data_IF_610660950544
#
_entry.id   IF_610660950544
#
_cell.length_a   1.000
_cell.length_b   1.000
_cell.length_c   1.000
_cell.angle_alpha   90.00
_cell.angle_beta   90.00
_cell.angle_gamma   90.00
#
_symmetry.space_group_name_H-M   'P 1'
#
loop_
_entity.id
_entity.type
_entity.pdbx_description
1 polymer ?
#
# COMPACT_ATOMS: atom_id res chain seq x y z
N UNK A 1 -39.65 -20.97 52.44
CA UNK A 1 -38.27 -21.17 51.34
C UNK A 1 -38.52 -21.16 49.95
N UNK A 2 -38.11 -19.78 50.00
CA UNK A 2 -38.72 -19.01 48.40
C UNK A 2 -37.19 -18.78 48.22
N UNK A 3 -37.62 -20.38 46.72
CA UNK A 3 -35.97 -20.05 46.18
C UNK A 3 -36.13 -19.45 44.68
N UNK A 4 -35.37 -17.70 44.99
CA UNK A 4 -35.45 -17.08 43.83
C UNK A 4 -33.95 -17.64 42.70
N UNK A 5 -34.23 -18.35 41.69
CA UNK A 5 -33.90 -19.13 40.72
C UNK A 5 -33.43 -17.35 40.01
N UNK A 6 -32.04 -17.03 40.51
CA UNK A 6 -31.37 -15.93 39.40
C UNK A 6 -30.92 -16.46 38.18
N UNK A 7 -31.66 -16.46 37.17
CA UNK A 7 -30.94 -16.45 35.66
C UNK A 7 -29.86 -15.39 35.57
N UNK A 8 -29.17 -15.87 35.90
CA UNK A 8 -28.11 -14.71 35.46
C UNK A 8 -27.67 -14.48 33.69
N UNK A 9 -28.47 -13.67 32.98
CA UNK A 9 -28.10 -13.89 31.23
C UNK A 9 -26.92 -13.25 30.61
N UNK A 10 -25.77 -13.87 31.11
CA UNK A 10 -24.34 -13.76 30.70
C UNK A 10 -23.92 -14.42 29.66
N UNK A 11 -24.43 -14.67 28.38
CA UNK A 11 -24.97 -15.68 27.16
C UNK A 11 -24.27 -14.41 26.63
N UNK A 12 -22.44 -14.20 26.99
CA UNK A 12 -21.96 -13.76 26.23
C UNK A 12 -21.77 -14.17 24.25
N UNK A 13 -22.25 -13.40 23.59
CA UNK A 13 -22.52 -13.97 22.43
C UNK A 13 -21.53 -13.91 21.44
N UNK A 14 -20.55 -15.02 21.21
CA UNK A 14 -19.33 -15.05 20.56
C UNK A 14 -19.22 -14.72 19.92
N UNK A 15 -20.07 -14.07 18.67
CA UNK A 15 -19.98 -13.32 17.95
C UNK A 15 -19.73 -12.01 17.89
N UNK A 16 -20.14 -11.38 18.93
CA UNK A 16 -19.55 -9.82 19.37
C UNK A 16 -18.31 -10.07 20.29
N UNK A 17 -17.80 -10.91 20.49
CA UNK A 17 -16.25 -11.09 21.29
C UNK A 17 -15.66 -11.05 19.95
N UNK A 18 -15.68 -12.06 19.10
CA UNK A 18 -14.61 -11.83 17.51
C UNK A 18 -15.07 -10.44 17.04
N UNK A 19 -16.36 -9.86 16.93
CA UNK A 19 -16.23 -8.55 16.00
C UNK A 19 -15.02 -7.49 16.86
N UNK A 20 -15.16 -7.51 18.37
CA UNK A 20 -14.32 -6.79 18.98
C UNK A 20 -13.03 -6.78 18.83
N UNK A 21 -12.64 -8.24 18.54
CA UNK A 21 -10.72 -8.49 18.59
C UNK A 21 -11.05 -7.92 17.42
N UNK A 22 -11.42 -8.59 15.79
CA UNK A 22 -11.60 -7.99 14.50
C UNK A 22 -10.74 -6.66 14.83
N UNK A 23 -11.91 -5.57 15.22
CA UNK A 23 -11.78 -4.18 15.31
C UNK A 23 -10.68 -3.81 15.96
N UNK A 24 -10.24 -4.33 16.88
CA UNK A 24 -9.20 -3.88 17.85
C UNK A 24 -7.76 -4.47 17.35
N UNK A 25 -7.98 -5.44 16.25
CA UNK A 25 -6.44 -5.63 15.59
C UNK A 25 -6.35 -4.71 14.44
N UNK A 26 -7.42 -4.37 13.62
CA UNK A 26 -7.42 -3.20 12.61
C UNK A 26 -7.06 -1.76 13.03
N UNK A 27 -8.01 -1.22 14.52
CA UNK A 27 -7.40 0.22 15.24
C UNK A 27 -5.83 -0.25 15.00
N UNK A 28 -5.53 -1.67 15.95
CA UNK A 28 -3.44 -1.44 15.90
C UNK A 28 -2.62 -1.16 15.13
N UNK A 29 -3.45 -2.01 13.74
CA UNK A 29 -2.42 -2.31 12.64
C UNK A 29 -2.59 -0.61 12.12
N UNK A 30 -3.37 0.15 11.85
CA UNK A 30 -3.87 1.57 11.85
C UNK A 30 -3.09 2.65 12.21
N UNK A 31 -2.90 2.26 13.64
CA UNK A 31 -1.83 3.12 14.03
C UNK A 31 -0.46 3.04 14.06
N UNK A 32 -0.46 1.69 13.53
CA UNK A 32 1.21 1.14 13.71
C UNK A 32 1.82 1.74 12.32
N UNK A 33 0.84 1.76 11.13
CA UNK A 33 1.12 1.97 9.93
C UNK A 33 1.01 3.50 9.64
N UNK A 34 0.02 4.06 10.22
CA UNK A 34 0.20 5.61 10.38
C UNK A 34 1.24 6.47 10.76
N UNK A 35 1.24 5.59 11.81
CA UNK A 35 2.87 6.03 12.76
C UNK A 35 4.50 6.09 11.87
N UNK A 36 4.59 4.77 11.20
CA UNK A 36 5.30 4.38 10.77
C UNK A 36 5.47 5.17 8.68
N UNK A 37 4.07 5.63 8.45
CA UNK A 37 4.23 6.35 7.28
C UNK A 37 4.48 7.22 7.23
N UNK A 38 3.78 7.97 8.80
CA UNK A 38 4.25 9.50 9.11
C UNK A 38 5.78 9.91 9.24
N UNK A 39 6.74 8.75 9.84
CA UNK A 39 7.81 8.80 10.08
C UNK A 39 8.54 9.12 8.59
N UNK A 40 8.15 8.10 7.60
CA UNK A 40 8.74 8.56 6.15
C UNK A 40 8.20 9.85 5.52
N UNK A 41 7.14 10.47 5.92
CA UNK A 41 6.38 11.89 5.36
C UNK A 41 7.97 12.36 5.77
N UNK A 42 8.16 12.48 7.69
CA UNK A 42 8.80 13.21 8.05
C UNK A 42 10.29 13.07 7.59
N UNK A 43 11.06 11.97 7.59
CA UNK A 43 12.34 11.73 6.63
C UNK A 43 12.17 12.27 5.30
N UNK A 44 11.37 12.23 4.56
CA UNK A 44 11.34 12.76 3.15
C UNK A 44 11.30 14.32 3.44
N UNK A 45 10.45 14.98 4.11
CA UNK A 45 10.45 16.34 3.89
C UNK A 45 11.37 16.84 4.55
N UNK A 46 11.96 16.06 5.50
CA UNK A 46 13.44 16.99 7.00
C UNK A 46 14.59 15.90 6.23
N UNK A 47 14.87 16.01 5.32
CA UNK A 47 16.84 15.00 4.94
C UNK A 47 17.69 15.82 6.12
N UNK A 48 18.10 14.93 6.99
CA UNK A 48 19.57 15.17 7.51
C UNK A 48 20.52 15.66 6.65
N UNK A 49 21.28 16.38 7.28
CA UNK A 49 22.24 17.41 6.54
C UNK A 49 23.04 16.40 6.74
N UNK A 50 23.60 16.09 5.07
CA UNK A 50 24.87 14.94 5.34
C UNK A 50 24.44 14.11 4.44
N UNK A 51 22.97 13.69 4.51
CA UNK A 51 22.38 12.38 3.73
C UNK A 51 22.58 12.93 2.17
N UNK A 52 22.73 12.30 0.98
CA UNK A 52 22.87 12.59 -0.47
C UNK A 52 21.15 13.11 -0.21
N UNK A 53 20.96 14.23 -1.08
CA UNK A 53 19.21 14.11 -0.95
C UNK A 53 18.70 13.38 -2.03
N UNK A 54 17.53 12.91 -1.90
CA UNK A 54 16.89 11.91 -2.49
C UNK A 54 17.26 12.66 -4.32
N UNK A 55 17.48 11.91 -5.06
CA UNK A 55 17.06 12.30 -6.67
C UNK A 55 15.16 12.66 -6.73
N UNK A 56 15.08 13.77 -7.64
CA UNK A 56 14.11 14.10 -7.59
C UNK A 56 12.94 13.22 -7.94
N UNK A 57 12.96 12.31 -8.90
CA UNK A 57 11.90 11.62 -9.18
C UNK A 57 11.99 10.54 -8.69
N UNK A 58 12.88 10.03 -7.41
CA UNK A 58 12.92 8.95 -6.47
C UNK A 58 11.95 9.22 -5.00
N UNK A 59 11.53 10.86 -5.00
CA UNK A 59 11.11 11.73 -4.17
C UNK A 59 9.73 11.14 -4.16
N UNK A 60 9.28 12.15 -5.41
CA UNK A 60 8.08 11.12 -6.18
C UNK A 60 7.41 10.01 -5.91
N UNK A 61 8.21 9.45 -6.25
CA UNK A 61 7.19 8.03 -6.44
C UNK A 61 7.19 7.52 -4.87
N UNK A 62 8.00 7.47 -4.16
CA UNK A 62 8.25 7.24 -2.68
C UNK A 62 7.20 8.05 -2.26
N UNK A 63 6.99 9.32 -2.06
CA UNK A 63 6.02 10.33 -1.92
C UNK A 63 4.52 9.99 -2.11
N UNK A 64 4.41 9.82 -3.79
CA UNK A 64 3.15 8.93 -4.35
C UNK A 64 2.73 7.44 -3.90
N UNK A 65 4.10 6.98 -3.49
CA UNK A 65 3.92 5.46 -2.55
C UNK A 65 3.07 5.40 -1.18
N UNK A 66 3.97 6.56 -0.29
CA UNK A 66 3.71 6.93 1.26
C UNK A 66 2.07 7.44 0.71
N UNK A 67 2.13 8.31 0.27
CA UNK A 67 0.26 9.30 -0.06
C UNK A 67 -0.44 8.15 0.17
N UNK A 68 -0.25 7.08 -1.17
CA UNK A 68 -1.18 5.90 -1.40
C UNK A 68 -1.18 5.14 -0.38
N UNK A 69 -0.32 4.57 0.53
CA UNK A 69 -0.58 3.87 1.49
C UNK A 69 -1.28 4.44 3.00
N UNK A 70 -1.12 6.14 3.12
CA UNK A 70 -1.87 6.72 4.11
C UNK A 70 -3.50 6.90 3.85
N UNK A 71 -3.75 6.79 2.70
CA UNK A 71 -4.82 7.30 1.70
C UNK A 71 -5.69 5.86 1.94
N UNK A 72 -5.13 4.96 1.46
CA UNK A 72 -5.78 3.22 1.53
C UNK A 72 -6.11 3.27 3.27
N UNK A 73 -5.11 3.36 4.31
CA UNK A 73 -5.33 3.07 5.83
C UNK A 73 -6.48 4.00 6.31
N UNK A 74 -6.67 5.21 5.76
CA UNK A 74 -8.03 6.07 5.78
C UNK A 74 -8.95 5.91 5.51
N UNK A 75 -9.23 5.63 4.62
CA UNK A 75 -10.08 4.69 3.30
C UNK A 75 -10.93 3.13 4.14
N UNK A 76 -9.85 2.63 4.50
CA UNK A 76 -10.36 1.53 5.04
C UNK A 76 -10.59 1.54 7.16
N UNK A 77 -10.17 2.45 7.24
CA UNK A 77 -10.85 2.65 8.59
C UNK A 77 -12.06 3.43 8.56
N UNK A 78 -12.17 4.32 7.37
CA UNK A 78 -13.99 5.05 7.53
C UNK A 78 -15.00 3.91 7.06
N UNK A 79 -14.46 3.07 6.25
CA UNK A 79 -15.40 1.55 5.51
C UNK A 79 -15.49 0.74 6.92
N UNK A 80 -14.66 0.31 7.69
CA UNK A 80 -14.97 -0.98 9.07
C UNK A 80 -15.80 0.08 9.88
N UNK A 81 -15.74 1.72 10.27
CA UNK A 81 -16.82 2.80 11.07
C UNK A 81 -17.72 2.64 10.20
N UNK A 82 -18.05 2.91 9.39
CA UNK A 82 -19.64 3.05 8.43
C UNK A 82 -20.11 1.72 8.38
N UNK A 83 -19.67 0.50 8.56
CA UNK A 83 -19.86 -1.01 8.91
C UNK A 83 -20.34 -0.81 10.30
N UNK A 84 -19.64 -0.65 11.20
CA UNK A 84 -19.67 -0.76 12.54
C UNK A 84 -20.99 -0.27 13.40
N UNK A 85 -20.67 1.31 12.76
CA UNK A 85 -22.28 1.83 12.58
C UNK A 85 -23.76 1.88 11.96
N UNK A 86 -24.09 0.33 11.61
CA UNK A 86 -24.97 -0.14 11.02
C UNK A 86 -25.74 1.24 10.16
N UNK A 87 -24.81 1.73 9.73
CA UNK A 87 -25.55 2.98 8.99
C UNK A 87 -24.87 2.70 7.46
N UNK A 88 -24.62 1.77 6.86
CA UNK A 88 -24.23 1.63 5.31
C UNK A 88 -25.24 2.03 4.23
N UNK A 89 -24.99 2.72 4.16
CA UNK A 89 -25.50 3.46 3.22
C UNK A 89 -24.27 2.36 1.55
N UNK A 90 -25.33 1.25 1.19
CA UNK A 90 -24.70 0.60 0.48
C UNK A 90 -23.46 1.71 -1.05
N UNK A 91 -24.40 2.89 -1.24
CA UNK A 91 -23.27 3.83 -2.24
C UNK A 91 -22.18 3.93 -1.34
N UNK A 92 -22.33 4.39 -0.47
CA UNK A 92 -21.02 5.03 0.08
C UNK A 92 -20.12 4.45 0.19
N UNK A 93 -20.31 2.96 0.84
CA UNK A 93 -19.21 1.63 0.79
C UNK A 93 -18.84 1.31 -0.49
N UNK A 94 -19.36 1.36 -1.26
CA UNK A 94 -19.09 1.21 -2.35
C UNK A 94 -18.47 2.04 -3.10
N UNK A 95 -18.64 3.32 -3.23
CA UNK A 95 -17.13 4.22 -3.34
C UNK A 95 -16.20 4.54 -2.81
N UNK A 96 -16.75 3.94 -1.11
CA UNK A 96 -15.39 3.65 -0.42
C UNK A 96 -13.81 2.69 -1.09
N UNK A 97 -14.76 1.46 -1.54
CA UNK A 97 -14.42 0.13 -2.05
C UNK A 97 -13.97 1.17 -3.57
N UNK A 98 -14.20 1.34 -4.29
CA UNK A 98 -13.82 2.19 -5.29
C UNK A 98 -12.47 2.83 -5.52
N UNK A 99 -12.24 3.97 -4.01
CA UNK A 99 -11.27 4.91 -3.83
C UNK A 99 -10.10 4.12 -3.28
N UNK A 100 -10.43 3.16 -2.37
CA UNK A 100 -9.63 2.16 -1.85
C UNK A 100 -8.72 1.15 -3.79
N UNK A 101 -9.50 0.74 -4.54
CA UNK A 101 -8.83 0.24 -5.81
C UNK A 101 -7.66 1.32 -6.26
N UNK A 102 -8.93 2.44 -6.90
CA UNK A 102 -7.85 3.38 -7.32
C UNK A 102 -6.64 3.54 -6.50
N UNK A 103 -6.61 3.83 -5.41
CA UNK A 103 -5.08 4.62 -4.29
C UNK A 103 -3.85 3.04 -4.27
N UNK A 104 -4.84 1.66 -4.80
CA UNK A 104 -4.25 0.59 -4.46
C UNK A 104 -3.34 0.77 -5.96
N UNK A 105 -4.00 0.86 -7.08
CA UNK A 105 -3.53 0.71 -8.23
C UNK A 105 -2.50 2.10 -8.45
N UNK A 106 -2.08 3.08 -7.54
CA UNK A 106 -1.73 4.32 -7.99
C UNK A 106 -0.58 3.54 -7.08
N UNK A 107 0.12 2.85 -5.66
CA UNK A 107 0.60 2.11 -4.90
C UNK A 107 1.30 1.35 -5.99
N UNK A 108 0.77 0.14 -6.93
CA UNK A 108 1.78 -0.67 -7.60
C UNK A 108 2.19 0.25 -8.75
N UNK A 109 1.59 0.97 -9.48
CA UNK A 109 2.29 1.64 -10.77
C UNK A 109 3.20 2.74 -9.94
N UNK A 110 3.47 3.49 -8.68
CA UNK A 110 4.24 4.44 -8.22
C UNK A 110 5.56 3.03 -7.94
N UNK A 111 5.28 2.02 -7.70
CA UNK A 111 6.40 0.95 -7.33
C UNK A 111 6.89 0.37 -8.50
N UNK A 112 6.05 -0.11 -9.52
CA UNK A 112 6.83 -0.07 -11.30
C UNK A 112 7.57 0.56 -11.54
N UNK A 113 7.33 2.52 -11.40
CA UNK A 113 8.45 3.35 -11.86
C UNK A 113 9.51 3.14 -10.73
N UNK A 114 9.51 2.76 -9.89
CA UNK A 114 10.62 2.34 -8.67
C UNK A 114 11.87 1.45 -8.84
N UNK A 115 11.29 0.50 -9.79
CA UNK A 115 11.56 -0.92 -10.25
C UNK A 115 12.47 -0.26 -11.10
N UNK A 116 12.17 0.22 -12.02
CA UNK A 116 12.31 0.65 -13.58
C UNK A 116 13.34 1.68 -13.63
N UNK A 117 13.09 2.75 -12.47
CA UNK A 117 14.17 4.00 -12.16
C UNK A 117 15.32 3.25 -11.44
N UNK A 118 15.30 2.33 -10.44
CA UNK A 118 16.90 1.43 -10.01
C UNK A 118 16.94 0.85 -11.03
N UNK A 119 16.24 -0.02 -12.20
CA UNK A 119 16.71 -0.87 -13.21
C UNK A 119 17.68 -0.15 -13.77
N UNK A 120 17.35 1.32 -15.08
CA UNK A 120 18.05 2.24 -14.90
C UNK A 120 19.65 2.90 -14.57
N UNK A 121 19.12 2.45 -13.08
CA UNK A 121 20.65 3.18 -12.70
C UNK A 121 21.71 2.13 -12.10
N UNK A 122 21.05 1.08 -12.28
CA UNK A 122 22.45 -0.30 -11.64
C UNK A 122 22.95 -0.79 -12.73
N UNK A 123 21.87 -1.05 -13.73
CA UNK A 123 22.06 -1.65 -15.19
C UNK A 123 22.98 -0.73 -16.25
N UNK A 124 24.11 -1.56 -16.72
CA UNK A 124 24.47 -0.13 -17.50
C UNK A 124 23.90 -0.54 -19.00
N UNK A 125 23.36 0.27 -19.56
CA UNK A 125 22.42 0.50 -21.10
C UNK A 125 23.52 0.49 -22.29
N UNK A 126 23.18 -0.81 -22.35
CA UNK A 126 23.84 -1.43 -24.11
C UNK A 126 23.23 -0.89 -25.54
N UNK A 127 21.96 -0.59 -25.26
CA UNK A 127 21.40 -0.15 -26.74
C UNK A 127 21.10 1.38 -26.46
N UNK A 128 21.01 1.52 -27.89
CA UNK A 128 20.61 3.56 -27.58
C UNK A 128 19.37 3.95 -27.14
N UNK A 129 18.50 3.61 -27.15
CA UNK A 129 17.34 3.49 -26.26
C UNK A 129 17.53 3.38 -24.89
N UNK A 130 18.30 2.68 -24.49
CA UNK A 130 18.23 2.58 -23.26
C UNK A 130 19.64 3.48 -22.44
N UNK A 131 20.43 4.22 -23.46
CA UNK A 131 21.27 4.87 -22.88
C UNK A 131 20.16 6.40 -23.05
N UNK A 132 19.29 6.87 -23.47
CA UNK A 132 18.56 7.25 -23.86
C UNK A 132 17.76 7.80 -23.14
N UNK A 133 16.71 6.74 -22.46
CA UNK A 133 15.69 6.58 -21.66
C UNK A 133 16.65 7.12 -20.16
N UNK A 134 17.71 6.45 -19.98
CA UNK A 134 18.57 6.71 -18.86
C UNK A 134 19.28 8.15 -18.91
N UNK A 135 19.38 9.14 -19.92
CA UNK A 135 19.78 10.48 -19.83
C UNK A 135 18.38 10.82 -19.76
N UNK A 136 17.36 10.67 -20.20
CA UNK A 136 15.84 11.28 -19.78
C UNK A 136 15.00 11.00 -18.90
N UNK A 137 15.49 10.23 -17.99
CA UNK A 137 14.49 9.14 -16.91
C UNK A 137 13.78 10.11 -15.91
N UNK A 138 13.83 11.37 -15.71
CA UNK A 138 13.18 12.36 -15.20
C UNK A 138 12.18 12.47 -16.08
N UNK A 139 11.98 13.06 -17.08
CA UNK A 139 11.02 13.34 -17.85
C UNK A 139 10.03 12.03 -18.16
N UNK A 140 10.56 11.08 -18.45
CA UNK A 140 10.20 9.69 -18.74
C UNK A 140 9.79 9.10 -17.51
N UNK A 141 9.46 9.17 -16.03
CA UNK A 141 8.89 9.13 -15.24
C UNK A 141 7.59 9.49 -14.47
N UNK A 142 7.76 11.05 -14.61
CA UNK A 142 6.79 11.87 -14.54
C UNK A 142 5.71 11.95 -15.86
N UNK A 143 6.10 11.67 -17.02
CA UNK A 143 5.33 11.55 -17.83
C UNK A 143 4.46 10.70 -17.55
N UNK A 144 5.10 9.35 -17.42
CA UNK A 144 4.39 8.13 -17.35
C UNK A 144 3.66 8.24 -16.16
N UNK A 145 3.82 8.61 -14.65
CA UNK A 145 3.00 8.73 -13.69
C UNK A 145 1.87 10.01 -14.33
N UNK A 146 2.47 10.93 -15.06
CA UNK A 146 1.33 11.90 -15.26
C UNK A 146 0.01 10.90 -16.44
N UNK A 147 -0.04 10.00 -17.00
CA UNK A 147 -0.23 9.16 -17.83
C UNK A 147 -1.02 7.84 -17.08
N UNK A 148 -0.69 7.42 -16.16
CA UNK A 148 -0.84 6.66 -15.39
C UNK A 148 -2.05 7.17 -14.37
N UNK A 149 -1.70 7.68 -14.10
CA UNK A 149 -2.92 9.25 -13.03
C UNK A 149 -4.28 9.26 -13.71
N UNK A 150 -4.22 9.86 -15.42
CA UNK A 150 -5.20 10.30 -15.89
C UNK A 150 -5.75 8.61 -16.54
N UNK A 151 -5.41 7.75 -16.61
CA UNK A 151 -5.56 6.41 -17.20
C UNK A 151 -6.27 5.65 -15.94
N UNK A 152 -6.02 5.62 -14.76
CA UNK A 152 -6.66 5.44 -13.41
C UNK A 152 -7.57 6.20 -12.84
N UNK A 153 -7.77 7.70 -13.12
CA UNK A 153 -8.66 8.37 -12.77
C UNK A 153 -10.28 8.25 -13.77
N UNK A 154 -9.77 7.99 -15.15
CA UNK A 154 -10.57 8.10 -16.21
C UNK A 154 -11.37 6.50 -15.74
N UNK A 155 -10.73 5.24 -15.05
CA UNK A 155 -11.68 4.12 -14.48
C UNK A 155 -12.14 4.41 -13.56
N UNK A 156 -12.00 5.24 -12.70
CA UNK A 156 -12.43 5.40 -11.71
C UNK A 156 -13.60 6.36 -11.50
N UNK A 157 -13.59 6.98 -12.26
CA UNK A 157 -14.69 8.18 -12.86
C UNK A 157 -16.28 7.13 -13.40
N UNK A 158 -15.55 6.57 -14.03
CA UNK A 158 -16.87 5.20 -14.85
C UNK A 158 -17.15 4.52 -13.59
N UNK A 159 -16.29 3.97 -13.21
CA UNK A 159 -16.84 3.26 -12.10
C UNK A 159 -17.54 3.65 -10.82
N UNK A 160 -17.76 5.15 -10.32
CA UNK A 160 -18.70 5.93 -9.72
C UNK A 160 -19.78 6.24 -10.62
N UNK A 161 -19.94 7.03 -11.54
CA UNK A 161 -20.88 7.15 -12.12
C UNK A 161 -21.80 5.99 -12.34
N UNK A 162 -21.47 5.19 -13.18
CA UNK A 162 -22.04 3.35 -13.04
C UNK A 162 -22.95 3.27 -11.63
N UNK A 163 -22.18 3.16 -10.53
CA UNK A 163 -22.91 3.42 -9.01
C UNK A 163 -23.78 3.69 -9.04
N UNK A 164 -23.54 5.53 -8.83
CA UNK A 164 -24.61 6.50 -8.85
C UNK A 164 -25.98 6.52 -9.99
N UNK A 165 -25.58 5.78 -11.07
CA UNK A 165 -26.71 4.96 -11.83
C UNK A 165 -27.62 4.15 -11.53
N UNK A 166 -27.02 3.56 -11.06
CA UNK A 166 -27.33 1.77 -10.86
C UNK A 166 -28.13 2.19 -9.30
N UNK A 167 -27.66 2.86 -8.16
CA UNK A 167 -28.39 3.54 -6.71
C UNK A 167 -29.73 3.94 -7.21
N UNK A 168 -30.08 4.75 -8.23
CA UNK A 168 -30.93 5.73 -8.09
C UNK A 168 -32.29 5.06 -9.15
N UNK A 169 -32.02 4.16 -9.94
CA UNK A 169 -33.10 3.60 -10.58
C UNK A 169 -34.36 3.33 -9.41
N UNK A 170 -35.53 4.03 -9.46
CA UNK A 170 -36.82 3.36 -9.11
C UNK A 170 -37.13 2.07 -9.27
N UNK A 171 -38.20 1.81 -8.61
CA UNK A 171 -38.70 -0.36 -8.16
C UNK A 171 -39.65 -0.23 -9.56
N UNK A 172 -39.94 0.70 -10.29
CA UNK A 172 -41.18 0.54 -11.29
C UNK A 172 -40.68 0.12 -12.80
N UNK A 173 -39.44 -0.02 -12.80
CA UNK A 173 -38.66 -0.58 -14.15
C UNK A 173 -38.07 -1.90 -14.09
N UNK A 174 -38.50 -2.68 -13.56
CA UNK A 174 -37.49 -3.76 -12.81
C UNK A 174 -37.53 -5.00 -14.09
N UNK A 175 -38.60 -4.88 -15.51
CA UNK A 175 -38.87 -5.75 -16.43
C UNK A 175 -37.91 -5.77 -17.37
N UNK A 176 -37.69 -4.29 -18.02
CA UNK A 176 -36.91 -4.44 -18.90
C UNK A 176 -35.33 -4.06 -18.44
N UNK A 177 -35.17 -3.79 -17.39
CA UNK A 177 -34.06 -3.30 -16.96
C UNK A 177 -32.79 -4.47 -16.40
N UNK A 178 -33.54 -6.12 -16.35
CA UNK A 178 -32.77 -7.38 -16.56
C UNK A 178 -31.57 -7.78 -17.64
N UNK A 179 -32.28 -6.69 -18.50
CA UNK A 179 -31.86 -7.64 -19.87
C UNK A 179 -30.75 -6.07 -20.15
N UNK A 180 -31.13 -4.87 -19.81
CA UNK A 180 -29.83 -3.33 -19.98
C UNK A 180 -29.16 -4.06 -18.45
N UNK A 181 -29.38 -4.33 -18.09
CA UNK A 181 -27.95 -4.88 -16.71
C UNK A 181 -27.16 -5.82 -17.33
N UNK A 182 -27.84 -6.78 -17.73
CA UNK A 182 -26.32 -7.82 -18.45
C UNK A 182 -26.02 -7.19 -19.28
N UNK A 183 -26.34 -6.36 -19.99
CA UNK A 183 -25.38 -5.94 -21.22
C UNK A 183 -24.82 -4.41 -21.09
N UNK A 184 -25.07 -3.56 -19.82
CA UNK A 184 -24.11 -3.19 -19.11
C UNK A 184 -23.24 -3.80 -18.32
N UNK A 185 -23.37 -4.45 -17.64
CA UNK A 185 -22.14 -5.22 -16.75
C UNK A 185 -21.02 -5.78 -17.61
N UNK A 186 -21.74 -6.19 -18.75
CA UNK A 186 -20.69 -6.68 -19.86
C UNK A 186 -20.07 -5.93 -20.72
N UNK A 187 -20.94 -4.83 -21.30
CA UNK A 187 -19.82 -3.52 -21.29
C UNK A 187 -18.84 -3.17 -20.42
N UNK A 188 -19.32 -2.92 -19.48
CA UNK A 188 -18.31 -2.59 -18.03
C UNK A 188 -17.43 -3.51 -17.86
N UNK A 189 -17.58 -4.75 -17.44
CA UNK A 189 -16.15 -5.52 -17.56
C UNK A 189 -15.39 -5.61 -18.83
N UNK A 190 -15.83 -5.65 -19.88
CA UNK A 190 -15.14 -5.66 -21.05
C UNK A 190 -14.12 -4.37 -21.42
N UNK A 191 -15.00 -3.19 -21.27
CA UNK A 191 -13.99 -1.81 -21.00
C UNK A 191 -13.41 -1.70 -19.98
N UNK A 192 -13.68 -1.96 -18.65
CA UNK A 192 -12.70 -1.37 -17.60
C UNK A 192 -11.72 -2.86 -17.04
N UNK A 193 -12.50 -3.91 -16.53
CA UNK A 193 -11.53 -4.68 -15.77
C UNK A 193 -10.84 -5.31 -16.94
N UNK A 194 -10.70 -5.45 -18.18
CA UNK A 194 -10.04 -6.52 -19.62
C UNK A 194 -8.55 -5.54 -19.25
N UNK A 195 -8.40 -4.48 -20.04
CA UNK A 195 -7.56 -3.48 -19.90
C UNK A 195 -6.75 -2.95 -18.95
N UNK A 196 -6.90 -3.08 -17.65
CA UNK A 196 -7.17 -2.62 -15.92
C UNK A 196 -5.83 -4.35 -15.94
N UNK A 197 -6.76 -5.23 -15.87
CA UNK A 197 -5.99 -6.17 -15.70
C UNK A 197 -4.67 -6.59 -16.71
N UNK A 198 -4.81 -6.57 -17.74
CA UNK A 198 -4.13 -6.68 -18.91
C UNK A 198 -2.61 -5.76 -18.52
N UNK A 199 -3.11 -4.42 -17.90
CA UNK A 199 -1.91 -3.16 -17.37
C UNK A 199 -1.32 -3.66 -16.34
N UNK A 200 -2.01 -4.25 -15.34
CA UNK A 200 -1.65 -5.06 -13.89
C UNK A 200 -0.43 -6.12 -14.69
N UNK A 201 -1.00 -6.92 -15.15
CA UNK A 201 -0.05 -8.22 -15.29
C UNK A 201 1.34 -7.75 -16.17
N UNK A 202 1.01 -6.67 -16.87
CA UNK A 202 1.96 -6.00 -18.01
C UNK A 202 2.95 -5.49 -16.53
N UNK A 203 2.48 -4.45 -15.88
CA UNK A 203 3.18 -3.91 -14.71
C UNK A 203 4.11 -5.20 -13.78
N UNK A 204 3.59 -6.27 -13.44
CA UNK A 204 3.92 -7.15 -12.71
C UNK A 204 5.14 -7.99 -13.37
N UNK A 205 5.00 -7.78 -14.92
CA UNK A 205 5.86 -8.59 -15.51
C UNK A 205 6.82 -7.93 -15.62
N UNK A 206 7.24 -6.47 -16.06
CA UNK A 206 7.97 -5.72 -15.78
C UNK A 206 8.76 -5.39 -14.80
N UNK A 207 8.03 -5.34 -13.89
CA UNK A 207 8.73 -5.43 -11.90
C UNK A 207 9.73 -6.54 -11.48
N UNK A 208 9.08 -7.85 -12.03
CA UNK A 208 10.13 -9.14 -12.41
C UNK A 208 10.96 -9.07 -13.27
N UNK A 209 10.75 -9.19 -14.46
CA UNK A 209 11.75 -8.97 -15.05
C UNK A 209 12.71 -7.89 -15.28
N UNK A 210 12.56 -6.62 -14.71
CA UNK A 210 13.78 -5.64 -14.24
C UNK A 210 14.47 -5.65 -13.45
N UNK A 211 13.46 -6.98 -12.02
CA UNK A 211 14.68 -7.07 -10.86
C UNK A 211 15.17 -8.12 -11.00
N UNK A 212 15.17 -9.33 -11.78
CA UNK A 212 15.68 -10.20 -12.36
C UNK A 212 16.63 -9.98 -12.73
N UNK A 213 16.45 -9.52 -13.82
CA UNK A 213 17.50 -8.69 -14.76
C UNK A 213 19.02 -8.11 -13.76
N UNK A 214 18.39 -7.11 -13.08
CA UNK A 214 19.35 -6.16 -11.83
C UNK A 214 19.66 -7.33 -10.85
N UNK A 215 19.21 -8.31 -10.54
CA UNK A 215 20.02 -9.54 -9.78
C UNK A 215 21.04 -10.20 -10.17
N UNK A 216 20.70 -10.68 -11.81
CA UNK A 216 21.74 -11.46 -12.15
C UNK A 216 22.84 -10.69 -12.91
N UNK A 217 22.79 -9.25 -12.73
CA UNK A 217 23.70 -8.17 -13.35
C UNK A 217 24.78 -8.18 -12.20
N UNK A 218 23.94 -7.51 -10.77
CA UNK A 218 24.74 -7.79 -9.64
C UNK A 218 25.61 -9.13 -9.30
N UNK A 219 24.98 -10.30 -9.45
CA UNK A 219 26.03 -11.46 -8.84
C UNK A 219 26.82 -11.31 -9.86
N UNK A 220 26.36 -11.74 -11.58
CA UNK A 220 27.86 -11.44 -12.24
C UNK A 220 28.90 -10.60 -12.09
N UNK A 221 28.25 -9.35 -11.50
CA UNK A 221 29.75 -7.98 -11.13
C UNK A 221 30.36 -8.54 -9.91
N UNK A 222 29.56 -8.71 -8.72
CA UNK A 222 30.49 -9.55 -7.48
C UNK A 222 31.00 -10.58 -7.97
N UNK A 223 30.50 -11.43 -8.69
CA UNK A 223 31.61 -12.43 -9.17
C UNK A 223 32.95 -12.28 -9.72
N UNK A 224 33.40 -11.59 -10.43
CA UNK A 224 33.92 -11.05 -11.19
C UNK A 224 34.47 -9.98 -10.60
N UNK A 225 33.93 -9.25 -9.62
CA UNK A 225 34.71 -8.25 -8.58
C UNK A 225 36.06 -9.11 -7.91
N UNK A 226 35.05 -10.52 -6.87
CA UNK A 226 35.99 -11.71 -6.62
C UNK A 226 37.09 -11.97 -7.46
N UNK A 227 37.34 -12.47 -8.68
CA UNK A 227 38.22 -12.51 -9.21
C UNK A 227 38.97 -11.48 -9.55
N UNK A 228 39.15 -9.96 -8.99
CA UNK A 228 40.23 -9.52 -9.85
C UNK A 228 40.52 -8.15 -8.47
N UNK A 229 40.14 -8.90 -7.40
CA UNK A 229 40.45 -8.06 -5.90
C UNK A 229 40.69 -6.39 -5.71
N UNK A 230 39.56 -6.01 -6.05
CA UNK A 230 39.06 -4.59 -6.18
C UNK A 230 38.72 -4.49 -4.89
N UNK A 231 39.25 -4.04 -3.94
CA UNK A 231 38.68 -3.45 -2.86
C UNK A 231 37.65 -2.28 -2.52
N UNK A 232 37.12 -1.60 -3.49
CA UNK A 232 35.99 -0.81 -3.96
C UNK A 232 34.97 -1.14 -4.35
N UNK A 233 33.53 -1.40 -3.53
CA UNK A 233 31.96 -0.87 -3.44
C UNK A 233 30.74 -1.89 -2.50
N UNK A 234 31.64 -2.90 -1.54
CA UNK A 234 30.65 -3.78 -0.88
C UNK A 234 29.83 -3.28 -0.33
N UNK A 235 30.02 -1.88 -0.05
CA UNK A 235 28.26 -1.17 0.91
C UNK A 235 27.48 -0.59 -0.23
N UNK A 236 27.96 0.05 -1.10
CA UNK A 236 27.08 0.80 -2.79
C UNK A 236 26.35 -1.05 -3.32
N UNK A 237 26.86 -1.90 -3.37
CA UNK A 237 26.51 -3.12 -3.86
C UNK A 237 25.60 -3.84 -3.14
N UNK A 238 25.45 -3.55 -1.78
CA UNK A 238 24.63 -4.09 -0.68
C UNK A 238 23.53 -3.52 -0.52
N UNK A 239 23.48 -2.31 -0.59
CA UNK A 239 22.64 -1.43 -0.68
C UNK A 239 21.52 -1.67 -2.41
N UNK A 240 22.26 -1.76 -3.34
CA UNK A 240 21.37 -2.04 -4.73
C UNK A 240 21.23 -3.36 -4.77
N UNK A 241 21.55 -4.69 -4.10
CA UNK A 241 20.85 -5.72 -4.05
C UNK A 241 19.97 -5.72 -2.91
N UNK A 242 20.18 -5.28 -1.88
CA UNK A 242 18.58 -5.09 -1.13
C UNK A 242 17.93 -4.15 -1.40
N UNK A 243 17.77 -3.13 -2.00
CA UNK A 243 16.30 -2.16 -2.97
C UNK A 243 16.01 -3.68 -3.75
N UNK A 244 16.84 -4.27 -4.71
CA UNK A 244 16.29 -5.04 -5.76
C UNK A 244 15.62 -6.21 -5.39
N UNK A 245 16.46 -6.95 -4.24
CA UNK A 245 15.08 -7.75 -3.28
C UNK A 245 13.97 -7.34 -2.44
N UNK A 246 14.19 -6.25 -2.22
CA UNK A 246 12.69 -5.00 -1.53
C UNK A 246 11.84 -4.92 -3.09
N UNK A 247 12.12 -4.62 -4.25
CA UNK A 247 11.42 -4.77 -5.44
C UNK A 247 10.75 -5.71 -5.49
N UNK A 248 11.49 -7.13 -5.15
CA UNK A 248 11.00 -8.54 -5.71
C UNK A 248 10.22 -8.81 -4.90
N UNK A 249 9.99 -8.70 -3.51
CA UNK A 249 9.01 -9.44 -2.46
C UNK A 249 8.01 -8.27 -2.73
N UNK A 250 7.73 -7.25 -3.09
CA UNK A 250 6.80 -6.13 -3.62
C UNK A 250 6.33 -6.85 -4.55
N UNK A 251 6.81 -6.83 -5.69
CA UNK A 251 6.01 -7.51 -6.55
C UNK A 251 5.07 -8.58 -6.48
N UNK A 252 5.83 -9.65 -6.17
CA UNK A 252 5.00 -11.08 -5.07
C UNK A 252 3.98 -10.03 -4.47
N UNK A 253 4.07 -9.30 -3.72
CA UNK A 253 3.03 -8.84 -2.41
C UNK A 253 1.84 -8.44 -3.64
N UNK A 254 2.17 -7.74 -4.33
CA UNK A 254 0.87 -7.26 -5.73
C UNK A 254 0.82 -8.18 -6.51
N UNK A 255 1.52 -9.16 -6.99
CA UNK A 255 1.04 -10.23 -7.35
C UNK A 255 -0.57 -11.03 -6.65
N UNK A 256 0.13 -11.27 -5.52
CA UNK A 256 -0.98 -11.95 -4.75
C UNK A 256 -1.89 -11.17 -4.58
N UNK A 257 -1.88 -9.54 -3.87
CA UNK A 257 -3.34 -8.71 -3.92
C UNK A 257 -3.92 -8.74 -5.12
N UNK A 258 -3.08 -8.34 -6.40
CA UNK A 258 -4.21 -8.70 -7.27
C UNK A 258 -4.92 -9.97 -7.83
N UNK A 259 -4.09 -11.23 -7.65
CA UNK A 259 -4.98 -12.00 -7.94
C UNK A 259 -5.77 -12.78 -7.18
N UNK A 260 -5.50 -11.62 -5.63
CA UNK A 260 -6.65 -12.09 -4.99
C UNK A 260 -7.96 -11.10 -5.54
N UNK A 261 -8.05 -9.76 -5.43
CA UNK A 261 -8.82 -9.10 -6.33
C UNK A 261 -9.57 -9.65 -7.93
N UNK A 262 -8.67 -10.20 -8.40
CA UNK A 262 -8.91 -11.04 -9.55
C UNK A 262 -10.62 -11.87 -9.28
N UNK A 263 -9.54 -12.87 -8.10
CA UNK A 263 -10.20 -14.44 -8.40
C UNK A 263 -11.73 -13.85 -7.65
N UNK A 264 -11.72 -12.60 -6.31
CA UNK A 264 -12.98 -11.87 -6.05
C UNK A 264 -13.96 -11.29 -7.23
N UNK A 265 -13.37 -10.76 -8.03
CA UNK A 265 -14.44 -9.89 -9.55
C UNK A 265 -14.89 -11.38 -9.78
N UNK A 266 -13.93 -12.59 -10.01
CA UNK A 266 -14.36 -13.59 -10.78
C UNK A 266 -15.58 -14.33 -10.04
N UNK A 267 -15.20 -14.83 -8.79
CA UNK A 267 -16.09 -15.51 -7.95
C UNK A 267 -17.62 -14.39 -7.71
N UNK A 268 -17.48 -13.26 -7.58
CA UNK A 268 -18.63 -11.91 -7.32
C UNK A 268 -19.68 -12.41 -8.92
N UNK A 269 -18.78 -12.71 -10.03
CA UNK A 269 -19.79 -13.01 -11.61
C UNK A 269 -20.08 -14.18 -11.15
N UNK A 270 -19.61 -15.46 -10.83
CA UNK A 270 -20.37 -16.10 -11.10
C UNK A 270 -20.79 -17.22 -10.11
N UNK A 271 -20.80 -16.75 -8.58
CA UNK A 271 -21.70 -17.24 -7.51
C UNK A 271 -22.04 -15.67 -6.79
N UNK A 272 -23.20 -14.88 -7.05
CA UNK A 272 -23.20 -13.60 -6.62
C UNK A 272 -24.30 -13.73 -5.07
N UNK A 273 -24.58 -15.54 -4.83
CA UNK A 273 -25.09 -15.51 -3.22
C UNK A 273 -23.96 -15.45 -2.08
N UNK A 274 -22.40 -15.75 -2.46
CA UNK A 274 -21.87 -15.63 -1.43
C UNK A 274 -21.08 -14.04 -0.97
N UNK A 275 -21.88 -13.26 -1.60
CA UNK A 275 -20.88 -11.86 -1.91
C UNK A 275 -20.86 -10.88 -0.12
N UNK A 276 -21.58 -11.24 0.37
CA UNK A 276 -21.44 -10.53 2.27
C UNK A 276 -20.22 -10.98 3.25
N UNK A 277 -19.78 -12.38 2.84
CA UNK A 277 -18.41 -12.70 3.29
C UNK A 277 -17.14 -12.02 3.04
N UNK A 278 -17.34 -11.98 1.46
CA UNK A 278 -16.33 -11.55 0.43
C UNK A 278 -15.29 -10.15 0.63
N UNK A 279 -15.99 -9.87 0.92
CA UNK A 279 -16.01 -7.99 0.93
C UNK A 279 -14.47 -7.51 2.31
N UNK A 280 -15.11 -8.04 3.09
CA UNK A 280 -14.19 -8.15 4.22
C UNK A 280 -12.73 -8.83 4.11
N UNK A 281 -12.86 -10.13 3.01
CA UNK A 281 -11.54 -10.57 2.56
C UNK A 281 -10.75 -10.03 2.22
N UNK A 282 -11.48 -8.98 0.83
CA UNK A 282 -10.51 -7.79 0.05
C UNK A 282 -9.87 -6.74 0.63
N UNK A 283 -10.67 -6.49 2.04
CA UNK A 283 -10.18 -5.19 2.79
C UNK A 283 -9.16 -5.94 3.05
N UNK A 284 -8.90 -7.00 4.27
CA UNK A 284 -8.17 -7.67 4.58
C UNK A 284 -6.76 -7.97 4.17
N UNK A 285 -7.07 -8.23 2.34
CA UNK A 285 -5.70 -8.09 1.60
C UNK A 285 -5.15 -7.31 1.09
N UNK A 286 -5.73 -6.22 0.98
CA UNK A 286 -5.54 -5.31 0.78
C UNK A 286 -4.68 -4.65 1.58
N UNK A 287 -4.90 -4.84 2.99
CA UNK A 287 -4.59 -4.14 4.43
C UNK A 287 -2.78 -4.34 4.94
N UNK A 288 -2.75 -6.38 4.15
CA UNK A 288 -1.95 -6.90 4.59
C UNK A 288 -0.75 -6.84 3.41
N UNK A 289 -1.10 -6.34 2.17
CA UNK A 289 -0.18 -5.74 1.32
C UNK A 289 0.27 -4.30 1.71
N UNK A 290 -0.52 -3.53 1.95
CA UNK A 290 0.10 -2.74 2.64
C UNK A 290 0.91 -2.48 3.52
N UNK A 291 0.66 -3.42 4.55
CA UNK A 291 1.52 -3.49 5.56
C UNK A 291 2.80 -4.02 5.35
N UNK A 292 3.02 -5.35 4.23
CA UNK A 292 3.88 -5.37 3.95
C UNK A 292 4.97 -4.64 2.78
N UNK A 293 4.16 -3.89 2.38
CA UNK A 293 4.36 -2.48 1.43
C UNK A 293 5.25 -1.60 2.20
N UNK A 294 4.36 -0.92 3.20
CA UNK A 294 5.38 -0.16 4.22
C UNK A 294 6.26 -0.94 5.20
N UNK A 295 6.60 -1.66 5.23
CA UNK A 295 7.89 -2.46 6.24
C UNK A 295 8.86 -2.53 5.26
N UNK A 296 8.59 -3.20 3.58
CA UNK A 296 9.49 -3.20 2.81
C UNK A 296 10.45 -1.78 2.08
N UNK A 297 9.62 -0.83 2.35
CA UNK A 297 9.48 0.34 2.23
C UNK A 297 11.01 0.50 3.20
N UNK A 298 10.73 0.85 4.13
CA UNK A 298 11.51 0.70 5.58
C UNK A 298 12.67 -0.11 5.53
N UNK A 299 12.74 -1.50 5.01
CA UNK A 299 14.03 -1.77 5.11
C UNK A 299 14.89 -1.60 3.52
N UNK A 300 13.80 -1.48 2.24
CA UNK A 300 14.63 -1.53 1.06
C UNK A 300 15.15 0.06 0.38
N UNK A 301 14.61 1.36 1.56
CA UNK A 301 15.38 2.11 1.33
C UNK A 301 16.08 2.88 2.69
N UNK A 302 17.73 3.07 2.59
CA UNK A 302 18.33 3.12 3.33
C UNK A 302 18.25 4.78 3.80
N UNK A 303 17.53 5.22 3.24
CA UNK A 303 17.73 7.21 3.38
C UNK A 303 16.17 6.83 4.88
N UNK A 304 15.02 6.29 4.24
CA UNK A 304 14.13 5.57 5.56
C UNK A 304 14.29 5.61 6.61
N UNK A 305 15.32 4.04 6.46
CA UNK A 305 16.08 3.72 7.50
C UNK A 305 16.76 4.38 8.63
N UNK A 306 17.70 5.02 7.73
CA UNK A 306 18.39 5.95 8.72
C UNK A 306 17.84 6.95 9.42
N UNK A 307 17.25 7.88 8.69
CA UNK A 307 15.92 8.42 9.49
C UNK A 307 15.22 8.29 10.58
N UNK A 308 14.35 7.30 10.32
CA UNK A 308 13.80 6.45 11.42
C UNK A 308 15.03 6.00 12.86
N UNK A 309 15.96 5.94 12.45
CA UNK A 309 16.69 5.62 13.49
C UNK A 309 16.96 6.84 14.06
N UNK A 310 17.45 8.36 13.55
CA UNK A 310 17.96 8.90 14.35
C UNK A 310 16.41 9.52 14.68
N UNK A 311 15.28 9.52 14.42
CA UNK A 311 14.43 10.36 14.78
C UNK A 311 13.89 9.36 16.18
N UNK A 312 14.25 8.36 16.15
CA UNK A 312 14.20 7.23 17.26
C UNK A 312 15.25 7.59 18.38
N UNK A 313 16.15 7.81 18.13
CA UNK A 313 17.43 8.25 18.60
C UNK A 313 17.08 9.27 19.46
N UNK A 314 16.36 10.54 18.91
CA UNK A 314 16.11 11.47 19.10
C UNK A 314 15.11 11.51 20.53
N UNK A 315 13.87 10.93 19.82
CA UNK A 315 12.84 10.94 20.93
C UNK A 315 12.83 9.89 21.89
N UNK A 316 14.50 8.83 22.03
CA UNK A 316 14.95 7.87 23.11
C UNK A 316 15.00 9.33 24.20
N UNK A 317 16.54 9.82 23.44
CA UNK A 317 16.86 10.86 24.28
C UNK A 317 16.31 11.99 25.00
N UNK A 318 15.32 12.76 24.65
CA UNK A 318 14.41 13.83 25.27
C UNK A 318 13.09 12.91 26.36
N UNK A 319 13.36 11.80 26.11
CA UNK A 319 12.63 10.84 27.01
C UNK A 319 13.57 10.47 28.43
N UNK A 320 14.66 10.15 27.92
CA UNK A 320 15.77 10.23 29.12
C UNK A 320 15.99 10.92 29.67
N UNK A 321 15.93 12.69 29.12
CA UNK A 321 16.11 13.62 29.60
C UNK A 321 14.72 14.21 30.89
N UNK A 322 13.88 13.71 30.03
CA UNK A 322 12.32 14.07 30.99
C UNK A 322 12.00 13.09 32.42
N UNK A 323 12.51 12.05 32.03
CA UNK A 323 12.87 11.18 33.26
C UNK A 323 14.10 11.27 34.42
N UNK A 324 15.23 11.78 33.38
CA UNK A 324 15.82 12.47 34.68
C UNK A 324 15.37 13.96 35.64
N UNK A 325 14.89 14.59 34.89
CA UNK A 325 14.21 15.41 35.10
C UNK A 325 13.11 15.28 35.53
N UNK A 326 12.23 14.51 35.58
CA UNK A 326 10.97 13.98 37.09
C UNK A 326 11.73 13.16 38.26
N UNK A 327 12.85 12.44 38.09
CA UNK A 327 13.18 12.06 39.02
C UNK A 327 14.12 13.49 39.90
N UNK A 328 14.50 14.01 39.46
CA UNK A 328 15.61 15.37 39.97
C UNK A 328 14.38 16.01 41.00
N UNK A 329 13.28 16.32 40.09
CA UNK A 329 11.90 16.79 41.33
C UNK A 329 11.60 16.27 42.10
N UNK A 330 11.50 14.87 42.16
CA UNK A 330 10.48 14.21 43.16
C UNK A 330 11.98 14.35 44.46
N UNK A 331 13.03 14.04 44.35
CA UNK A 331 13.82 14.28 44.85
C UNK A 331 14.17 15.84 45.92
N UNK A 332 13.92 16.51 45.09
CA UNK A 332 13.83 17.87 45.74
C UNK A 332 12.90 18.24 46.60
N UNK A 333 11.16 17.58 46.02
CA UNK A 333 10.58 17.90 47.20
C UNK A 333 10.49 16.40 48.58
N UNK A 334 11.30 15.91 47.86
CA UNK A 334 11.53 14.87 49.62
C UNK A 334 12.26 15.20 50.50
N UNK A 335 13.35 16.27 49.78
CA UNK A 335 14.34 17.07 51.04
C UNK A 335 13.56 18.07 51.57
N UNK A 336 12.37 18.73 50.94
CA UNK A 336 11.52 19.87 51.39
C UNK A 336 10.77 19.23 52.60
N UNK A 337 10.36 18.04 52.68
CA UNK A 337 9.05 17.50 53.17
C UNK A 337 9.98 16.52 55.15
#
# INVERSE_FOLDING_TARGET
MFSVKIDDPTFKDPQLTEMHLVLLLYIMQFITLMLMNFIFVFCMVFPQQGIEQLKQPLNVLLGSLVGGNIALHVFTLLAVFFDLMSSSNALIYNITAAVMLYTMRISITSTLWLNVFYYCQIVPAQLSVFIWLKKNIRVFIYSALVVDRIFFLYGFTVAVVSLIKNGNCPANEVVNTKQNTTNLNKSLLVNTLWPELGYFSVSIGVMLVSSCATILYLQRHTRSMKESSRSFSSSRLQRQMRVTITGIIQALLYFFCSSAIVINEFISILLPSLFNLQQHIICTVILLCTFGTTINMGFGQSILRQGSICVWEKILLKLNLYACFNRRSKEEKREKT
#
